data_IF_795364648451
#
_entry.id   IF_795364648451
#
_cell.length_a   1.000
_cell.length_b   1.000
_cell.length_c   1.000
_cell.angle_alpha   90.00
_cell.angle_beta   90.00
_cell.angle_gamma   90.00
#
_symmetry.space_group_name_H-M   'P 1'
#
loop_
_entity.id
_entity.type
_entity.pdbx_description
1 polymer ?
#
# COMPACT_ATOMS: atom_id res chain seq x y z
N UNK A 1 15.01 1.38 12.28
CA UNK A 1 14.80 2.12 13.80
C UNK A 1 14.18 1.28 14.86
N UNK A 2 12.45 1.16 14.22
CA UNK A 2 11.32 0.91 14.76
C UNK A 2 10.64 -0.67 14.62
N UNK A 3 11.71 -1.42 13.43
CA UNK A 3 11.20 -2.45 13.28
C UNK A 3 11.02 -3.68 13.92
N UNK A 4 12.01 -3.75 15.15
CA UNK A 4 11.96 -4.44 16.05
C UNK A 4 11.05 -4.67 17.00
N UNK A 5 10.22 -3.10 17.26
CA UNK A 5 9.06 -3.22 18.10
C UNK A 5 8.17 -2.98 17.28
N UNK A 6 7.73 -2.57 16.11
CA UNK A 6 6.41 -3.54 14.99
C UNK A 6 6.60 -4.54 15.43
N UNK A 7 7.31 -5.41 14.93
CA UNK A 7 7.53 -6.79 14.89
C UNK A 7 6.83 -7.16 16.48
N UNK A 8 7.33 -7.11 17.22
CA UNK A 8 6.95 -7.63 18.47
C UNK A 8 6.06 -7.21 19.53
N UNK A 9 4.86 -5.96 18.48
CA UNK A 9 4.02 -5.13 19.53
C UNK A 9 2.63 -5.32 18.53
N UNK A 10 3.17 -4.82 17.70
CA UNK A 10 1.94 -4.55 16.24
C UNK A 10 1.30 -5.71 15.72
N UNK A 11 1.85 -6.91 15.45
CA UNK A 11 2.03 -7.87 14.38
C UNK A 11 0.96 -8.92 15.28
N UNK A 12 -0.22 -8.31 15.35
CA UNK A 12 -0.98 -9.50 15.89
C UNK A 12 -2.58 -9.57 14.86
N UNK A 13 -3.32 -10.84 14.11
CA UNK A 13 -4.46 -10.60 13.59
C UNK A 13 -5.59 -9.47 14.07
N UNK A 14 -5.32 -9.31 15.09
CA UNK A 14 -6.54 -8.39 15.17
C UNK A 14 -6.22 -7.19 15.01
N UNK A 15 -5.19 -6.82 15.46
CA UNK A 15 -4.19 -5.27 14.79
C UNK A 15 -4.26 -5.42 13.10
N UNK A 16 -3.95 -6.37 12.64
CA UNK A 16 -4.36 -6.10 11.53
C UNK A 16 -5.43 -5.71 10.75
N UNK A 17 -6.20 -6.39 11.07
CA UNK A 17 -7.66 -6.59 10.97
C UNK A 17 -8.61 -5.04 11.26
N UNK A 18 -8.34 -5.07 11.94
CA UNK A 18 -8.52 -3.32 12.45
C UNK A 18 -7.73 -2.39 11.42
N UNK A 19 -6.45 -2.56 10.94
CA UNK A 19 -6.18 -1.48 10.51
C UNK A 19 -6.50 -2.08 8.82
N UNK A 20 -6.95 -2.67 8.62
CA UNK A 20 -7.82 -3.42 7.12
C UNK A 20 -9.09 -2.53 7.17
N UNK A 21 -9.54 -2.45 7.94
CA UNK A 21 -11.16 -2.23 8.14
C UNK A 21 -11.07 -0.30 8.51
N UNK A 22 -10.11 0.25 9.09
CA UNK A 22 -9.60 1.82 9.49
C UNK A 22 -9.56 1.82 8.11
N UNK A 23 -8.14 1.67 7.97
CA UNK A 23 -7.78 1.83 6.10
C UNK A 23 -8.99 2.00 5.09
N UNK A 24 -10.04 0.85 5.16
CA UNK A 24 -10.94 0.68 4.11
C UNK A 24 -11.90 1.94 4.47
N UNK A 25 -12.58 1.89 5.41
CA UNK A 25 -13.59 3.18 5.75
C UNK A 25 -12.59 4.60 5.59
N UNK A 26 -11.49 5.04 6.05
CA UNK A 26 -11.01 5.84 5.54
C UNK A 26 -10.82 6.16 4.16
N UNK A 27 -10.51 5.19 2.89
CA UNK A 27 -10.54 5.63 1.46
C UNK A 27 -11.93 5.77 1.22
N UNK A 28 -13.08 5.03 1.82
CA UNK A 28 -14.81 5.61 1.49
C UNK A 28 -14.66 6.69 1.66
N UNK A 29 -14.53 7.16 2.67
CA UNK A 29 -14.79 9.02 3.36
C UNK A 29 -13.76 9.35 2.58
N UNK A 30 -12.77 9.17 2.25
CA UNK A 30 -11.23 10.31 1.12
C UNK A 30 -12.13 10.40 0.02
N UNK A 31 -12.91 9.35 -0.72
CA UNK A 31 -13.90 9.37 -1.96
C UNK A 31 -14.72 10.29 -1.93
N UNK A 32 -15.56 9.63 -0.49
CA UNK A 32 -17.02 10.34 -0.45
C UNK A 32 -16.53 11.72 -0.72
N UNK A 33 -15.86 12.36 0.17
CA UNK A 33 -14.91 13.77 0.46
C UNK A 33 -14.38 14.21 -0.94
N UNK A 34 -14.07 13.60 -1.34
CA UNK A 34 -13.75 14.19 -2.94
C UNK A 34 -14.52 13.73 -4.40
N UNK A 35 -15.63 13.54 -3.95
CA UNK A 35 -16.99 12.91 -5.02
C UNK A 35 -17.16 14.09 -5.76
N UNK A 36 -17.04 14.05 -6.92
CA UNK A 36 -16.71 15.47 -7.86
C UNK A 36 -15.61 16.30 -7.97
N UNK A 37 -15.14 16.07 -7.61
CA UNK A 37 -13.78 17.08 -7.50
C UNK A 37 -12.52 16.40 -8.25
N UNK A 38 -12.17 15.12 -8.41
CA UNK A 38 -10.99 14.89 -9.08
C UNK A 38 -11.55 13.56 -10.36
N UNK A 39 -12.59 13.34 -10.24
CA UNK A 39 -12.67 11.79 -11.37
C UNK A 39 -12.69 12.91 -13.01
N UNK A 40 -13.31 14.17 -12.68
CA UNK A 40 -13.29 14.56 -14.15
C UNK A 40 -12.58 16.71 -13.94
N UNK A 41 -11.95 16.65 -12.99
CA UNK A 41 -11.24 17.67 -12.90
C UNK A 41 -10.11 18.38 -13.62
N UNK A 42 -10.45 19.32 -14.05
CA UNK A 42 -9.43 19.50 -15.27
C UNK A 42 -8.20 20.56 -14.49
N UNK A 43 -8.60 20.87 -13.29
CA UNK A 43 -7.66 21.04 -12.07
C UNK A 43 -7.22 20.32 -11.39
N UNK A 44 -6.95 18.83 -11.19
CA UNK A 44 -6.70 18.15 -10.32
C UNK A 44 -5.30 17.60 -11.13
N UNK A 45 -4.54 17.63 -10.22
CA UNK A 45 -3.10 17.90 -10.42
C UNK A 45 -2.33 16.30 -10.62
N UNK A 46 -1.44 16.86 -11.91
CA UNK A 46 -0.97 15.64 -12.27
C UNK A 46 0.85 15.26 -11.86
N UNK A 47 1.62 14.38 -11.85
CA UNK A 47 2.98 13.77 -11.51
C UNK A 47 3.79 14.80 -11.26
N UNK A 48 3.96 15.16 -12.62
CA UNK A 48 5.04 16.49 -12.72
C UNK A 48 4.49 18.01 -12.64
N UNK A 49 3.74 17.91 -11.43
CA UNK A 49 2.88 18.94 -11.22
C UNK A 49 3.42 19.14 -9.68
N UNK A 50 3.83 18.03 -8.85
CA UNK A 50 3.76 17.93 -7.39
C UNK A 50 4.92 18.75 -6.66
N UNK A 51 5.00 19.49 -6.02
CA UNK A 51 5.49 20.48 -5.10
C UNK A 51 6.07 19.32 -4.35
N UNK A 52 7.55 19.72 -3.65
CA UNK A 52 8.09 19.46 -2.64
C UNK A 52 7.42 19.41 -1.22
N UNK A 53 6.30 20.04 -0.89
CA UNK A 53 5.70 20.21 0.01
C UNK A 53 4.52 19.28 0.29
N UNK A 54 3.87 18.75 -1.02
CA UNK A 54 3.21 17.99 -1.10
C UNK A 54 3.91 16.48 -1.46
N UNK A 55 4.57 15.99 -2.03
CA UNK A 55 5.45 14.98 -1.65
C UNK A 55 5.81 14.93 -0.29
N UNK A 56 6.02 16.00 0.82
CA UNK A 56 6.72 15.76 2.06
C UNK A 56 5.14 14.92 2.95
N UNK A 57 3.82 15.90 2.38
CA UNK A 57 3.02 15.36 2.78
C UNK A 57 2.75 14.22 2.57
N UNK A 58 2.84 13.65 1.79
CA UNK A 58 2.52 11.84 1.15
C UNK A 58 3.44 11.36 1.60
N UNK A 59 4.96 11.66 1.86
CA UNK A 59 5.78 10.77 2.77
C UNK A 59 5.70 11.19 3.97
N UNK A 60 4.60 11.78 4.73
CA UNK A 60 4.54 11.81 6.29
C UNK A 60 3.00 10.42 6.33
N UNK A 61 2.25 10.92 5.45
CA UNK A 61 0.90 9.78 5.23
C UNK A 61 1.19 8.67 5.44
N UNK A 62 2.39 8.34 4.38
CA UNK A 62 3.19 6.87 4.25
C UNK A 62 3.67 6.60 5.95
N UNK A 63 4.12 7.30 6.46
CA UNK A 63 4.36 6.86 8.14
C UNK A 63 3.45 5.92 8.45
N UNK A 64 2.19 6.25 8.63
CA UNK A 64 1.29 5.28 9.09
C UNK A 64 1.11 3.55 8.48
N UNK A 65 2.00 3.43 7.13
CA UNK A 65 2.11 2.32 7.11
C UNK A 65 3.06 1.21 7.83
N UNK A 66 3.32 2.07 8.64
CA UNK A 66 4.03 1.60 10.26
C UNK A 66 3.27 0.60 10.78
N UNK A 67 2.10 0.79 10.91
CA UNK A 67 0.97 -0.09 11.67
C UNK A 67 0.89 -1.45 10.92
N UNK A 68 1.17 -2.51 11.32
CA UNK A 68 0.67 -3.49 10.01
C UNK A 68 -0.78 -3.99 9.88
N UNK A 69 -0.92 -4.00 8.97
CA UNK A 69 -2.40 -4.28 8.31
C UNK A 69 -3.20 -2.82 7.67
N UNK A 70 -1.73 -1.40 7.52
CA UNK A 70 -2.17 -0.29 6.74
C UNK A 70 -1.72 -0.69 5.87
N UNK A 71 -2.22 -0.27 4.75
CA UNK A 71 -1.69 0.11 3.36
C UNK A 71 -0.70 0.70 2.95
N UNK A 72 0.53 0.71 3.20
CA UNK A 72 1.66 1.41 2.35
C UNK A 72 0.75 2.46 0.96
N UNK A 73 0.58 1.44 0.11
CA UNK A 73 0.21 2.10 -0.87
C UNK A 73 -1.38 2.61 -0.90
N UNK A 74 -2.09 2.63 -0.15
CA UNK A 74 -3.55 3.30 0.86
C UNK A 74 -3.16 4.25 0.95
N UNK A 75 -2.11 4.24 2.27
CA UNK A 75 -2.09 5.37 3.14
C UNK A 75 -1.22 6.62 2.29
N UNK A 76 -0.31 6.67 1.08
CA UNK A 76 0.21 7.43 0.60
C UNK A 76 -0.88 8.06 -0.82
N UNK A 77 -1.84 6.90 -1.44
CA UNK A 77 -2.58 7.79 -2.22
C UNK A 77 -3.76 8.42 -1.49
N UNK A 78 -3.94 7.71 -0.86
CA UNK A 78 -4.72 8.96 0.99
C UNK A 78 -4.33 10.25 0.72
N UNK A 79 -3.31 10.33 0.78
CA UNK A 79 -1.96 11.22 1.01
C UNK A 79 -1.62 12.47 -0.06
N UNK A 80 -1.85 11.94 -1.18
CA UNK A 80 -1.77 12.43 -2.44
C UNK A 80 -3.40 12.64 -2.67
N UNK A 81 -4.22 12.21 -2.50
CA UNK A 81 -5.54 12.80 -3.40
C UNK A 81 -5.85 13.90 -2.11
N UNK A 82 -5.38 13.90 -0.98
CA UNK A 82 -5.99 14.97 0.02
C UNK A 82 -4.83 16.40 -0.23
N UNK A 83 -3.89 16.17 -1.22
CA UNK A 83 -3.53 17.10 -1.73
C UNK A 83 -3.72 17.56 -2.83
N UNK A 84 -4.53 17.09 -3.49
CA UNK A 84 -4.93 17.43 -4.31
C UNK A 84 -4.37 16.84 -6.29
N UNK A 85 -3.55 15.72 -5.70
CA UNK A 85 -3.32 14.93 -6.98
C UNK A 85 -4.67 14.32 -7.39
N UNK A 86 -4.54 13.84 -8.83
CA UNK A 86 -5.96 13.26 -9.20
C UNK A 86 -5.19 11.30 -8.79
N UNK A 87 -6.55 10.26 -9.28
CA UNK A 87 -6.40 9.07 -8.59
C UNK A 87 -4.77 8.66 -9.22
N UNK A 88 -4.42 8.74 -10.52
CA UNK A 88 -3.39 8.13 -11.22
C UNK A 88 -2.33 8.33 -11.19
N UNK A 89 -2.16 10.25 -10.64
CA UNK A 89 -1.06 11.04 -10.51
C UNK A 89 -0.68 10.10 -8.81
N UNK A 90 -1.18 10.32 -8.08
CA UNK A 90 -1.34 9.82 -6.62
C UNK A 90 -1.15 8.61 -6.72
N UNK A 91 -1.18 7.01 -7.40
CA UNK A 91 -0.98 6.41 -7.10
C UNK A 91 0.08 5.88 -8.02
N UNK A 92 0.51 6.50 -8.90
CA UNK A 92 1.75 6.30 -9.76
C UNK A 92 3.16 7.01 -9.09
N UNK A 93 2.69 8.17 -8.30
CA UNK A 93 3.61 8.63 -6.50
C UNK A 93 4.02 8.08 -6.18
N UNK A 94 2.48 7.25 -5.46
CA UNK A 94 3.17 6.42 -4.15
C UNK A 94 4.21 4.81 -5.07
N UNK A 95 4.26 4.43 -6.16
CA UNK A 95 4.64 3.80 -6.51
C UNK A 95 6.41 4.02 -6.81
N UNK A 96 6.42 5.00 -7.69
CA UNK A 96 7.91 5.72 -7.26
C UNK A 96 8.37 5.39 -5.68
N UNK A 97 7.41 6.44 -4.88
CA UNK A 97 7.92 5.95 -3.68
C UNK A 97 8.21 5.09 -2.80
N UNK A 98 7.50 3.86 -3.80
CA UNK A 98 8.10 2.68 -2.95
C UNK A 98 9.52 1.94 -3.73
N UNK A 99 9.70 2.58 -4.58
CA UNK A 99 10.55 2.01 -5.30
C UNK A 99 12.48 1.65 -4.19
N UNK A 100 12.64 2.79 -3.67
CA UNK A 100 13.57 3.19 -3.22
C UNK A 100 13.09 2.90 -1.34
N UNK A 101 12.58 2.74 -1.21
CA UNK A 101 12.34 2.37 0.14
C UNK A 101 12.12 0.70 0.21
N UNK A 102 10.80 -0.02 -0.63
CA UNK A 102 11.12 -1.52 -0.29
C UNK A 102 12.00 -2.08 -1.51
N UNK A 103 12.72 -2.02 -2.50
CA UNK A 103 14.32 -1.78 -3.00
C UNK A 103 15.05 -1.99 -2.08
N UNK A 104 15.38 -0.81 -1.55
CA UNK A 104 16.70 -0.84 -0.08
C UNK A 104 16.21 -1.62 0.52
N UNK A 105 14.90 -1.84 1.24
CA UNK A 105 15.09 -3.08 2.47
C UNK A 105 15.13 -4.56 1.73
N UNK A 106 14.58 -4.32 0.62
CA UNK A 106 14.59 -5.85 0.19
C UNK A 106 16.19 -6.27 -0.06
N UNK A 107 17.04 -5.38 -0.62
CA UNK A 107 18.38 -5.30 -1.11
C UNK A 107 19.34 -5.57 0.34
N UNK A 108 19.12 -5.15 1.44
CA UNK A 108 20.14 -5.19 2.78
C UNK A 108 19.30 -5.98 3.20
N UNK A 109 17.70 -7.00 3.41
CA UNK A 109 17.77 -7.87 3.58
C UNK A 109 18.45 -8.94 2.79
N UNK A 110 18.19 -9.35 1.84
CA UNK A 110 18.91 -10.54 0.70
C UNK A 110 20.05 -10.46 0.90
N UNK A 111 21.51 -9.21 0.78
CA UNK A 111 22.39 -9.36 1.35
C UNK A 111 23.08 -9.92 2.54
N UNK A 112 22.24 -9.47 4.24
CA UNK A 112 22.21 -10.01 5.38
C UNK A 112 22.18 -11.99 5.30
N UNK A 113 20.74 -12.15 4.29
CA UNK A 113 20.79 -13.61 4.43
C UNK A 113 21.16 -14.27 3.32
N UNK A 114 21.99 -13.95 2.42
CA UNK A 114 22.72 -13.84 1.43
C UNK A 114 23.95 -15.75 2.02
N UNK A 115 24.82 -14.99 3.12
CA UNK A 115 25.08 -16.54 3.72
C UNK A 115 24.77 -17.44 3.89
N UNK A 116 23.21 -17.65 4.22
CA UNK A 116 22.46 -18.65 5.33
C UNK A 116 21.63 -19.09 3.78
N UNK A 117 21.83 -18.59 2.48
CA UNK A 117 20.92 -19.18 1.49
C UNK A 117 21.32 -20.79 1.12
N UNK A 118 20.76 -22.08 1.26
CA UNK A 118 21.07 -22.65 -0.16
C UNK A 118 21.01 -22.41 -1.24
N UNK A 119 21.66 -24.05 -2.08
CA UNK A 119 21.13 -23.40 -3.78
C UNK A 119 19.79 -23.63 -4.17
N UNK A 120 18.81 -24.50 -3.62
CA UNK A 120 17.69 -24.86 -3.46
C UNK A 120 16.38 -23.81 -3.20
N UNK A 121 17.00 -23.08 -1.99
CA UNK A 121 16.72 -21.48 -1.78
C UNK A 121 16.73 -20.20 -2.70
N UNK A 122 18.06 -20.49 -3.24
CA UNK A 122 18.43 -19.57 -4.35
C UNK A 122 17.30 -19.37 -5.38
N UNK A 123 17.50 -21.02 -6.33
CA UNK A 123 16.49 -21.13 -7.09
C UNK A 123 14.98 -20.99 -7.00
N UNK A 124 14.34 -21.13 -5.70
CA UNK A 124 13.65 -20.88 -5.01
C UNK A 124 12.98 -19.23 -5.13
N UNK A 125 13.98 -18.60 -4.49
CA UNK A 125 14.05 -16.94 -4.41
C UNK A 125 13.57 -16.34 -6.16
N UNK A 126 14.71 -16.92 -7.12
CA UNK A 126 14.69 -16.13 -8.25
C UNK A 126 13.49 -16.54 -9.15
N UNK A 127 12.64 -18.01 -8.85
CA UNK A 127 11.56 -18.32 -9.90
C UNK A 127 10.40 -17.23 -8.64
N UNK A 128 9.98 -17.46 -7.63
CA UNK A 128 9.31 -16.44 -6.94
C UNK A 128 9.42 -15.11 -7.27
N UNK A 129 10.54 -14.52 -7.17
CA UNK A 129 10.71 -13.10 -7.67
C UNK A 129 10.42 -12.72 -9.45
N UNK A 130 10.80 -14.05 -10.45
CA UNK A 130 10.40 -13.65 -11.37
C UNK A 130 8.71 -13.43 -11.64
N UNK A 131 8.36 -14.56 -10.99
CA UNK A 131 6.93 -14.78 -11.26
C UNK A 131 5.77 -13.21 -10.44
N UNK A 132 6.45 -12.94 -9.14
CA UNK A 132 6.13 -11.94 -8.78
C UNK A 132 6.20 -10.80 -9.39
N UNK A 133 7.32 -10.68 -9.82
CA UNK A 133 7.81 -8.92 -10.64
C UNK A 133 6.71 -8.96 -12.22
N UNK A 134 6.64 -10.37 -12.71
CA UNK A 134 5.56 -10.33 -13.85
C UNK A 134 4.27 -9.79 -13.07
N UNK A 135 3.70 -10.67 -12.25
CA UNK A 135 2.79 -10.31 -11.87
C UNK A 135 2.10 -8.97 -11.55
N UNK A 136 3.26 -8.46 -10.63
CA UNK A 136 3.29 -6.73 -9.86
C UNK A 136 3.12 -6.16 -11.26
N UNK A 137 4.15 -6.35 -12.61
CA UNK A 137 3.90 -5.69 -13.42
C UNK A 137 2.02 -5.30 -13.97
N UNK A 138 2.19 -6.62 -14.97
CA UNK A 138 0.94 -6.66 -14.97
C UNK A 138 -0.88 -6.06 -13.92
N UNK A 139 -0.40 -5.96 -12.75
CA UNK A 139 -1.19 -5.60 -11.54
C UNK A 139 -1.50 -3.89 -11.73
N UNK A 140 -0.10 -3.81 -11.73
CA UNK A 140 0.33 -1.79 -11.75
C UNK A 140 -0.48 -1.48 -13.16
N UNK A 141 -0.40 -1.94 -14.26
CA UNK A 141 -0.74 -1.69 -15.47
C UNK A 141 -2.25 -1.35 -15.73
N UNK A 142 -3.07 -2.60 -15.05
CA UNK A 142 -4.04 -2.85 -14.98
C UNK A 142 -4.82 -2.14 -13.80
N UNK A 143 -4.16 -1.47 -12.38
CA UNK A 143 -4.64 -0.82 -11.60
C UNK A 143 -4.52 0.54 -11.67
N UNK A 144 -3.52 1.13 -13.09
CA UNK A 144 -3.55 2.74 -13.49
C UNK A 144 -4.48 2.87 -14.67
N UNK A 145 -4.66 1.71 -15.16
CA UNK A 145 -5.82 1.87 -16.32
C UNK A 145 -7.28 1.60 -15.38
N UNK A 146 -7.88 1.46 -14.27
CA UNK A 146 -8.69 0.97 -13.38
C UNK A 146 -9.00 2.78 -12.86
N UNK A 147 -8.22 2.86 -12.02
CA UNK A 147 -8.24 4.40 -11.08
C UNK A 147 -8.53 5.69 -12.30
N UNK A 148 -7.82 4.99 -13.09
CA UNK A 148 -8.09 6.50 -14.97
C UNK A 148 -9.52 6.80 -14.32
N UNK A 149 -10.56 5.82 -14.76
CA UNK A 149 -11.94 5.16 -14.90
C UNK A 149 -12.56 5.39 -13.31
N UNK A 150 -12.24 4.95 -12.66
CA UNK A 150 -12.93 4.37 -11.23
C UNK A 150 -12.71 5.28 -10.04
N UNK A 151 -12.90 5.23 -9.02
CA UNK A 151 -12.90 5.35 -7.63
C UNK A 151 -12.49 4.15 -7.05
N UNK A 152 -11.46 4.67 -5.52
CA UNK A 152 -10.73 3.62 -4.83
C UNK A 152 -12.02 2.82 -4.21
N UNK A 153 -13.50 3.25 -4.22
CA UNK A 153 -14.81 2.58 -3.36
C UNK A 153 -14.26 0.91 -2.77
N UNK A 154 -14.38 0.48 -4.42
CA UNK A 154 -14.49 -0.86 -4.10
C UNK A 154 -13.07 -1.54 -3.19
N UNK A 155 -12.09 -1.08 -3.32
CA UNK A 155 -11.13 -1.67 -2.69
C UNK A 155 -11.10 -1.23 -1.16
N UNK A 156 -11.62 0.03 -0.74
CA UNK A 156 -12.32 0.02 0.26
C UNK A 156 -13.00 -0.93 1.50
N UNK A 157 -14.28 -0.86 0.16
CA UNK A 157 -15.04 -1.99 0.75
C UNK A 157 -14.38 -3.69 0.91
N UNK A 158 -13.74 -3.88 0.08
CA UNK A 158 -12.93 -4.76 0.03
C UNK A 158 -12.19 -5.04 0.95
N UNK A 159 -10.95 -4.16 1.53
CA UNK A 159 -10.37 -3.85 3.03
C UNK A 159 -11.51 -4.38 4.12
N UNK A 160 -12.70 -3.35 4.29
CA UNK A 160 -13.73 -3.91 5.26
C UNK A 160 -14.03 -5.58 5.49
N UNK A 161 -14.16 -6.00 4.49
CA UNK A 161 -14.86 -7.16 4.45
C UNK A 161 -13.39 -8.18 4.87
N UNK A 162 -12.59 -8.26 4.23
CA UNK A 162 -11.54 -8.84 4.48
C UNK A 162 -10.58 -8.87 5.71
N UNK A 163 -10.94 -7.41 6.56
CA UNK A 163 -10.22 -7.30 7.70
C UNK A 163 -11.64 -8.03 8.74
N UNK A 164 -12.76 -8.13 8.35
CA UNK A 164 -14.11 -8.69 9.08
C UNK A 164 -13.49 -9.83 9.50
N UNK A 165 -13.23 -10.82 8.08
CA UNK A 165 -12.93 -11.92 7.47
C UNK A 165 -11.41 -12.45 8.61
N UNK A 166 -10.83 -12.05 8.70
CA UNK A 166 -9.73 -12.10 9.72
C UNK A 166 -9.99 -11.91 11.58
N UNK A 167 -10.59 -10.78 11.39
CA UNK A 167 -11.41 -10.95 12.85
C UNK A 167 -11.82 -11.83 13.43
N UNK A 168 -12.91 -12.50 12.07
CA UNK A 168 -13.67 -13.67 12.84
C UNK A 168 -12.82 -14.80 13.06
N UNK A 169 -12.28 -15.09 11.91
CA UNK A 169 -11.31 -16.16 11.97
C UNK A 169 -10.45 -16.22 13.14
N UNK A 170 -9.71 -15.05 13.79
CA UNK A 170 -9.05 -14.49 14.86
C UNK A 170 -9.70 -14.46 16.19
N UNK A 171 -10.76 -14.42 16.47
CA UNK A 171 -11.88 -14.49 17.45
C UNK A 171 -12.11 -15.86 17.30
N UNK A 172 -12.51 -17.00 16.35
CA UNK A 172 -12.75 -17.84 16.55
C UNK A 172 -11.60 -19.02 16.70
N UNK A 173 -10.20 -18.51 17.10
CA UNK A 173 -9.26 -19.16 17.66
C UNK A 173 -8.45 -19.90 16.11
N UNK A 174 -8.58 -19.87 14.87
CA UNK A 174 -8.48 -20.64 13.46
C UNK A 174 -7.23 -19.62 13.40
N UNK A 175 -6.57 -18.40 13.60
CA UNK A 175 -5.46 -17.86 13.85
C UNK A 175 -5.06 -17.60 14.74
N UNK A 176 -3.64 -17.40 15.31
CA UNK A 176 -3.09 -16.83 16.08
C UNK A 176 -2.25 -15.96 16.18
#
# INVERSE_FOLDING_TARGET
LLEAQIEANLFSPQVVALALIAGGIVLLLVERYLRGRTLHDARALQINELTLRQALIVGAAQAFALIPGVSRSGSSIVGGLLTGLNRRAATEFSFYLALPLLGGTTVYKLVKSLPELSGDALLLLAVGTALAGFFAWMAIDWLLGYVSRHSFALFGVYRIVAGGLIWLAAAGGVIA
#
